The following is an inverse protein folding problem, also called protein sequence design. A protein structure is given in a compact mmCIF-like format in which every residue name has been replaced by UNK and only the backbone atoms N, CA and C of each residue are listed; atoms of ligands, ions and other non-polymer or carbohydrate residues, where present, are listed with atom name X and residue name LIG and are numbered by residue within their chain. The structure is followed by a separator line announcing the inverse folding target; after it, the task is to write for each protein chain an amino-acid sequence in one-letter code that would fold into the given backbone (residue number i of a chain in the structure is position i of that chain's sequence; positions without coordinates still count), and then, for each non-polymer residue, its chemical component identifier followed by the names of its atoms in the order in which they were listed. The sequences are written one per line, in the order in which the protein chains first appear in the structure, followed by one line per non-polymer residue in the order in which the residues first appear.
data_IF_840115234669
#
_entry.id   IF_840115234669
#
_cell.length_a   1.000
_cell.length_b   1.000
_cell.length_c   1.000
_cell.angle_alpha   90.00
_cell.angle_beta   90.00
_cell.angle_gamma   90.00
#
_symmetry.space_group_name_H-M   'P 1'
#
loop_
_entity.id
_entity.type
_entity.pdbx_description
1 polymer ?
#
# COMPACT_ATOMS: atom_id res chain seq x y z
N UNK A 1 4.07 41.68 -28.03
CA UNK A 1 4.06 41.05 -26.27
C UNK A 1 3.49 39.94 -26.16
N UNK A 2 3.43 39.02 -26.84
CA UNK A 2 2.29 38.09 -26.88
C UNK A 2 2.55 36.45 -26.78
N UNK A 3 3.98 36.15 -26.15
CA UNK A 3 5.23 35.41 -26.44
C UNK A 3 5.61 34.48 -25.23
N UNK A 4 5.73 35.18 -24.05
CA UNK A 4 6.17 34.73 -22.35
C UNK A 4 4.75 33.80 -21.71
N UNK A 5 3.47 34.09 -21.82
CA UNK A 5 2.49 33.77 -20.88
C UNK A 5 2.54 32.06 -21.66
N UNK A 6 2.54 31.72 -23.13
CA UNK A 6 2.25 30.32 -23.75
C UNK A 6 3.34 29.26 -23.23
N UNK A 7 4.45 30.33 -22.95
CA UNK A 7 5.70 28.98 -22.13
C UNK A 7 5.10 28.55 -20.86
N UNK A 8 5.04 29.52 -20.09
CA UNK A 8 4.77 29.72 -18.59
C UNK A 8 3.36 28.60 -18.47
N UNK A 9 2.38 28.46 -19.15
CA UNK A 9 1.34 27.46 -19.39
C UNK A 9 1.25 26.05 -19.61
N UNK A 10 2.41 25.95 -20.83
CA UNK A 10 3.11 24.88 -21.40
C UNK A 10 3.98 23.77 -20.36
N UNK A 11 4.65 24.84 -19.63
CA UNK A 11 5.98 24.63 -18.66
C UNK A 11 4.60 23.90 -17.03
N UNK A 12 3.72 24.43 -17.15
CA UNK A 12 2.73 24.38 -15.70
C UNK A 12 2.10 22.41 -16.30
N UNK A 13 1.91 22.69 -17.24
CA UNK A 13 0.99 21.17 -18.03
C UNK A 13 1.87 19.88 -17.68
N UNK A 14 3.37 20.41 -18.35
CA UNK A 14 4.38 19.12 -18.45
C UNK A 14 4.33 18.92 -17.29
N UNK A 15 4.72 19.88 -16.29
CA UNK A 15 5.12 19.58 -14.85
C UNK A 15 4.25 18.63 -13.88
N UNK A 16 2.47 18.87 -14.21
CA UNK A 16 1.48 18.55 -13.58
C UNK A 16 1.81 17.21 -14.59
N UNK A 17 1.67 16.80 -15.59
CA UNK A 17 2.02 15.38 -15.97
C UNK A 17 3.20 14.28 -15.49
N UNK A 18 4.09 15.70 -15.13
CA UNK A 18 5.43 14.65 -14.37
C UNK A 18 5.13 14.42 -13.04
N UNK A 19 4.49 15.29 -12.31
CA UNK A 19 3.80 14.81 -11.25
C UNK A 19 3.49 14.00 -10.43
N UNK A 20 2.15 13.46 -11.65
CA UNK A 20 1.32 12.18 -11.19
C UNK A 20 2.23 10.93 -12.18
N UNK A 21 2.72 10.96 -13.29
CA UNK A 21 3.54 9.93 -14.10
C UNK A 21 4.46 9.60 -13.84
N UNK A 22 5.39 10.35 -13.06
CA UNK A 22 6.68 9.77 -12.43
C UNK A 22 6.84 9.03 -11.28
N UNK A 23 5.61 9.13 -10.38
CA UNK A 23 5.48 8.35 -9.05
C UNK A 23 4.87 6.91 -9.69
N UNK A 24 4.02 7.11 -10.71
CA UNK A 24 2.99 5.83 -10.91
C UNK A 24 4.39 5.19 -11.80
N UNK A 25 5.33 5.79 -12.56
CA UNK A 25 6.47 4.92 -13.22
C UNK A 25 7.53 4.23 -12.07
N UNK A 26 7.37 4.91 -11.30
CA UNK A 26 8.12 4.55 -10.62
C UNK A 26 7.81 3.31 -9.73
N UNK A 27 5.98 3.26 -8.93
CA UNK A 27 5.66 2.66 -8.67
C UNK A 27 5.55 0.88 -9.44
N UNK A 28 5.17 1.26 -10.71
CA UNK A 28 5.08 0.02 -11.71
C UNK A 28 6.88 -0.71 -11.58
N UNK A 29 7.84 0.19 -11.33
CA UNK A 29 9.37 -0.24 -11.09
C UNK A 29 9.31 -0.92 -10.18
N UNK A 30 8.48 -0.61 -8.53
CA UNK A 30 8.66 -1.49 -7.74
C UNK A 30 8.09 -2.45 -7.60
N UNK A 31 7.10 -2.84 -7.97
CA UNK A 31 5.90 -4.29 -8.59
C UNK A 31 7.08 -4.70 -9.10
N UNK A 32 7.49 -4.52 -10.66
CA UNK A 32 8.37 -4.81 -11.46
C UNK A 32 9.37 -5.22 -10.77
N UNK A 33 10.61 -4.63 -9.96
CA UNK A 33 11.13 -5.78 -8.96
C UNK A 33 11.11 -6.64 -8.03
N UNK A 34 9.81 -6.46 -7.86
CA UNK A 34 9.43 -7.36 -6.48
C UNK A 34 8.80 -8.71 -7.31
N UNK A 35 8.07 -8.54 -8.17
CA UNK A 35 7.71 -9.93 -9.00
C UNK A 35 8.87 -10.74 -9.43
N UNK A 36 10.22 -10.35 -9.85
CA UNK A 36 11.28 -10.74 -10.11
C UNK A 36 11.67 -11.63 -8.99
N UNK A 37 11.24 -11.33 -7.38
CA UNK A 37 11.48 -11.79 -6.41
C UNK A 37 10.28 -12.52 -5.89
N UNK A 38 9.48 -12.97 -6.59
CA UNK A 38 8.09 -13.22 -5.96
C UNK A 38 8.32 -14.62 -5.20
N UNK A 39 8.17 -14.75 -3.52
CA UNK A 39 8.12 -15.90 -2.93
C UNK A 39 7.21 -15.96 -1.40
N UNK A 40 6.75 -17.21 -1.30
CA UNK A 40 6.16 -17.14 -0.22
C UNK A 40 6.71 -17.60 1.26
N UNK A 41 6.42 -16.76 1.71
CA UNK A 41 6.79 -16.40 3.64
C UNK A 41 5.71 -17.27 4.42
N UNK A 42 6.27 -18.07 5.43
CA UNK A 42 5.46 -18.45 6.02
C UNK A 42 4.31 -17.48 6.72
N UNK A 43 4.55 -16.35 7.36
CA UNK A 43 3.14 -15.34 7.65
C UNK A 43 2.38 -14.57 6.43
N UNK A 44 3.20 -15.02 5.15
CA UNK A 44 2.11 -14.90 3.91
C UNK A 44 1.62 -16.29 3.10
N UNK A 45 1.82 -17.00 4.12
CA UNK A 45 0.86 -18.42 4.02
C UNK A 45 -0.63 -18.44 4.74
N UNK A 46 0.29 -17.75 6.25
CA UNK A 46 -1.30 -17.30 7.38
C UNK A 46 -1.98 -16.68 6.82
N UNK A 47 -1.47 -15.40 6.35
CA UNK A 47 -2.80 -13.80 6.08
C UNK A 47 -3.36 -15.39 4.27
N UNK A 48 -3.11 -15.86 3.33
CA UNK A 48 -3.63 -15.93 2.21
C UNK A 48 -4.55 -17.59 2.99
N UNK A 49 -4.44 -18.20 3.86
CA UNK A 49 -4.99 -19.56 4.81
C UNK A 49 -6.46 -18.81 5.08
N UNK A 50 -5.82 -17.82 5.99
CA UNK A 50 -6.96 -17.12 6.96
C UNK A 50 -8.20 -16.03 5.83
N UNK A 51 -7.16 -15.64 4.46
CA UNK A 51 -8.30 -14.93 3.97
C UNK A 51 -9.60 -15.60 2.93
N UNK A 52 -8.76 -17.51 2.60
CA UNK A 52 -9.47 -18.09 1.66
C UNK A 52 -10.54 -18.71 2.75
N UNK A 53 -10.35 -18.84 3.82
CA UNK A 53 -10.88 -19.32 4.69
C UNK A 53 -12.20 -18.37 5.29
N UNK A 54 -12.13 -17.58 5.64
CA UNK A 54 -12.92 -16.42 5.76
C UNK A 54 -14.11 -16.68 4.22
N UNK A 55 -13.65 -16.72 3.66
CA UNK A 55 -14.82 -16.92 2.11
C UNK A 55 -15.22 -18.42 2.07
N UNK A 56 -14.30 -19.07 2.42
CA UNK A 56 -15.21 -20.44 2.42
C UNK A 56 -16.07 -20.84 3.53
N UNK A 57 -15.51 -20.52 4.75
CA UNK A 57 -15.98 -20.61 5.77
C UNK A 57 -16.77 -19.34 6.91
N UNK A 58 -16.86 -18.56 6.27
CA UNK A 58 -16.74 -17.49 7.08
C UNK A 58 -16.11 -17.13 8.51
N UNK A 59 -15.50 -17.37 8.69
CA UNK A 59 -14.31 -17.55 10.30
C UNK A 59 -12.65 -17.59 9.33
N UNK A 60 -11.79 -16.54 10.19
CA UNK A 60 -10.46 -16.06 10.23
C UNK A 60 -10.01 -17.61 11.04
N UNK A 61 -9.66 -18.53 10.03
CA UNK A 61 -8.98 -20.18 10.39
C UNK A 61 -7.90 -20.15 9.41
N UNK A 62 -6.80 -20.61 10.18
CA UNK A 62 -5.46 -21.30 9.20
C UNK A 62 -5.53 -22.95 10.04
N UNK A 63 -4.52 -23.66 8.70
CA UNK A 63 -3.80 -25.08 8.75
C UNK A 63 -2.82 -25.05 9.54
N UNK A 64 -2.64 -25.10 11.18
CA UNK A 64 -0.89 -25.22 11.24
C UNK A 64 -1.13 -25.75 12.78
N UNK A 65 0.35 -25.66 13.05
CA UNK A 65 0.65 -26.25 14.44
C UNK A 65 0.87 -25.68 15.52
N UNK A 66 0.54 -24.44 15.27
CA UNK A 66 0.70 -23.29 15.93
C UNK A 66 -0.17 -22.42 16.57
N UNK A 67 -0.87 -22.49 17.76
CA UNK A 67 -0.11 -22.26 19.02
C UNK A 67 -0.30 -23.22 19.48
N UNK A 68 -1.12 -24.51 18.94
CA UNK A 68 -1.75 -25.90 19.65
C UNK A 68 -0.48 -26.38 19.89
N UNK A 69 0.44 -26.64 19.27
CA UNK A 69 2.01 -27.14 19.17
C UNK A 69 1.81 -29.10 19.28
N UNK A 70 0.58 -29.30 18.16
CA UNK A 70 0.00 -30.44 17.83
C UNK A 70 1.47 -31.24 16.97
N UNK A 71 1.41 -32.52 16.95
CA UNK A 71 2.35 -33.44 16.05
C UNK A 71 1.68 -32.80 14.10
N UNK A 72 0.90 -32.99 14.46
CA UNK A 72 0.31 -32.90 12.60
C UNK A 72 -0.79 -31.46 12.73
N UNK A 73 -0.79 -30.40 11.50
CA UNK A 73 -1.09 -29.40 11.36
C UNK A 73 -2.96 -29.18 12.00
N UNK A 74 -3.18 -28.99 12.36
CA UNK A 74 -4.97 -28.64 13.25
C UNK A 74 -5.55 -26.87 12.17
N UNK A 75 -6.72 -27.08 12.28
CA UNK A 75 -7.26 -25.94 12.02
C UNK A 75 -7.48 -25.02 13.17
N UNK A 76 -6.79 -24.06 13.02
CA UNK A 76 -6.78 -23.03 14.70
C UNK A 76 -6.96 -21.39 14.34
N UNK A 77 -7.49 -20.99 15.30
CA UNK A 77 -8.11 -19.81 15.34
C UNK A 77 -6.72 -18.48 15.08
N UNK A 78 -7.33 -17.76 13.94
CA UNK A 78 -5.98 -17.07 13.06
C UNK A 78 -5.95 -16.05 14.37
N UNK A 79 -5.22 -15.84 15.36
CA UNK A 79 -4.77 -14.82 16.53
C UNK A 79 -3.79 -14.15 16.17
N UNK A 80 -2.67 -14.52 15.53
CA UNK A 80 -0.98 -14.25 15.69
C UNK A 80 -1.06 -12.76 15.38
N UNK A 81 -1.72 -12.48 14.29
CA UNK A 81 -1.70 -11.18 13.10
C UNK A 81 -3.15 -10.43 13.85
N UNK A 82 -3.24 -9.16 13.05
CA UNK A 82 -4.60 -7.96 13.51
C UNK A 82 -5.30 -8.59 11.65
N UNK A 83 -6.58 -9.14 11.89
CA UNK A 83 -7.23 -9.35 10.52
C UNK A 83 -6.80 -8.33 9.50
N UNK A 84 -6.60 -7.01 9.46
CA UNK A 84 -6.90 -6.23 8.55
C UNK A 84 -6.19 -6.30 7.75
N UNK A 85 -4.97 -7.52 7.03
CA UNK A 85 -4.75 -7.66 5.67
C UNK A 85 -5.57 -9.33 5.31
N UNK A 86 -6.03 -9.61 6.24
CA UNK A 86 -6.67 -10.89 5.41
C UNK A 86 -7.78 -10.46 4.86
N UNK A 87 -8.74 -9.58 5.52
CA UNK A 87 -9.72 -8.80 5.07
C UNK A 87 -9.51 -8.23 3.92
N UNK A 88 -8.42 -7.27 3.56
CA UNK A 88 -8.09 -6.54 2.67
C UNK A 88 -7.50 -7.66 1.29
N UNK A 89 -6.98 -9.01 1.64
CA UNK A 89 -6.84 -9.91 0.64
C UNK A 89 -7.92 -10.52 0.35
N UNK A 90 -9.41 -10.95 1.21
CA UNK A 90 -10.33 -11.53 0.73
C UNK A 90 -11.10 -11.20 -0.19
N UNK A 91 -11.11 -10.04 -0.77
CA UNK A 91 -11.78 -9.81 -2.58
C UNK A 91 -11.33 -10.13 -3.23
N UNK A 92 -9.75 -10.00 -3.40
CA UNK A 92 -8.74 -10.31 -4.71
C UNK A 92 -8.95 -12.17 -4.17
N UNK A 93 -9.18 -12.77 -3.83
CA UNK A 93 -8.95 -14.25 -3.82
C UNK A 93 -10.71 -14.73 -3.88
N UNK A 94 -11.54 -13.85 -4.01
CA UNK A 94 -12.93 -13.84 -4.59
C UNK A 94 -13.25 -13.70 -6.08
N UNK A 95 -12.45 -12.70 -6.41
CA UNK A 95 -12.46 -11.99 -7.90
C UNK A 95 -11.47 -12.74 -8.96
N UNK A 96 -10.33 -13.44 -8.22
CA UNK A 96 -8.94 -14.36 -9.12
C UNK A 96 -8.91 -15.43 -9.34
N UNK A 97 -10.25 -15.80 -7.59
CA UNK A 97 -10.02 -17.69 -7.66
C UNK A 97 -8.51 -18.22 -7.21
N UNK A 98 -7.55 -17.89 -7.92
CA UNK A 98 -6.16 -18.42 -7.65
C UNK A 98 -5.68 -17.40 -6.27
N UNK A 99 -5.54 -17.90 -5.34
CA UNK A 99 -4.41 -17.01 -3.93
C UNK A 99 -3.60 -16.45 -3.97
N UNK A 100 -2.39 -17.28 -5.07
CA UNK A 100 -1.15 -16.89 -5.28
C UNK A 100 -1.38 -15.07 -6.34
N UNK A 101 -2.57 -15.59 -7.03
CA UNK A 101 -2.52 -14.45 -7.93
C UNK A 101 -3.60 -13.37 -7.28
N UNK A 102 -4.20 -13.58 -6.41
CA UNK A 102 -4.85 -12.97 -5.38
C UNK A 102 -3.93 -12.02 -4.78
N UNK A 103 -2.97 -12.61 -3.97
CA UNK A 103 -1.88 -12.41 -2.69
C UNK A 103 -1.06 -10.76 -3.90
N UNK A 104 -0.79 -11.54 -5.28
CA UNK A 104 0.24 -10.63 -5.92
C UNK A 104 -0.15 -9.57 -6.53
N UNK A 105 -1.34 -9.58 -6.70
CA UNK A 105 -2.27 -8.37 -7.08
C UNK A 105 -2.30 -7.35 -5.73
N UNK A 106 -3.03 -8.01 -4.51
CA UNK A 106 -3.28 -7.26 -3.44
C UNK A 106 -2.07 -6.03 -2.85
N UNK A 107 -0.53 -7.30 -3.09
CA UNK A 107 0.88 -6.60 -2.97
C UNK A 107 0.78 -5.47 -4.43
N UNK A 108 0.87 -5.98 -5.15
CA UNK A 108 1.12 -4.81 -6.29
C UNK A 108 0.30 -3.48 -6.28
N UNK A 109 -1.53 -3.77 -5.55
CA UNK A 109 -2.30 -2.91 -5.82
C UNK A 109 -1.77 -1.57 -4.51
N UNK A 110 -1.31 -2.07 -2.94
CA UNK A 110 -0.84 -1.91 -2.54
C UNK A 110 0.45 -0.53 -2.48
N UNK A 111 1.56 -1.68 -3.40
CA UNK A 111 2.47 -0.80 -3.37
C UNK A 111 2.08 0.09 -4.33
N UNK A 112 1.41 0.32 -5.29
CA UNK A 112 1.11 1.50 -6.22
C UNK A 112 0.54 2.03 -5.57
N UNK A 113 -0.92 2.08 -4.62
CA UNK A 113 -1.12 2.80 -3.71
C UNK A 113 -0.55 4.03 -2.77
N UNK A 114 0.49 3.26 -2.69
CA UNK A 114 1.33 3.80 -1.64
C UNK A 114 1.76 5.27 -2.20
N UNK A 115 2.38 5.41 -4.09
CA UNK A 115 3.10 6.08 -4.74
C UNK A 115 1.90 7.12 -5.26
N UNK A 116 0.66 6.78 -5.82
CA UNK A 116 -0.46 7.36 -5.86
C UNK A 116 -0.77 8.28 -4.82
N UNK A 117 -0.78 7.72 -3.10
CA UNK A 117 -1.10 8.24 -2.23
C UNK A 117 0.03 9.74 -1.94
N UNK A 118 1.38 9.16 -2.11
CA UNK A 118 2.16 10.10 -1.70
C UNK A 118 1.98 11.63 -2.70
N UNK A 119 1.81 11.56 -3.47
CA UNK A 119 1.24 13.08 -4.60
C UNK A 119 0.69 13.61 -3.76
N UNK A 120 -0.67 13.60 -3.28
CA UNK A 120 -1.74 14.64 -3.10
C UNK A 120 -0.92 14.69 -1.62
N UNK A 121 -0.52 13.98 -0.60
CA UNK A 121 0.42 13.88 0.57
C UNK A 121 1.84 15.42 0.52
N UNK A 122 2.14 14.84 -0.56
CA UNK A 122 3.43 16.05 -0.88
C UNK A 122 3.47 17.13 -1.36
N UNK A 123 1.98 17.46 -2.14
CA UNK A 123 1.51 18.33 -2.90
C UNK A 123 1.10 19.46 -1.89
N UNK A 124 -0.09 18.57 -0.68
CA UNK A 124 -0.73 19.50 0.64
C UNK A 124 0.70 19.89 1.47
N UNK A 125 1.58 18.86 1.89
CA UNK A 125 2.85 19.58 2.33
C UNK A 125 3.44 20.71 1.79
N UNK A 126 3.20 21.12 0.40
CA UNK A 126 4.08 22.20 -0.16
C UNK A 126 5.57 22.29 -0.51
N UNK A 127 5.82 20.60 -0.16
CA UNK A 127 7.35 20.25 -1.06
C UNK A 127 7.78 21.20 -2.33
N UNK A 128 8.57 21.31 -2.54
CA UNK A 128 9.18 22.20 -3.69
C UNK A 128 9.24 20.91 -4.79
N UNK A 129 9.17 20.92 -6.55
CA UNK A 129 9.26 20.02 -7.11
C UNK A 129 10.47 19.06 -6.89
N UNK A 130 11.48 19.69 -6.49
CA UNK A 130 13.10 18.63 -6.51
C UNK A 130 12.73 17.82 -5.43
N UNK A 131 12.28 18.28 -4.05
CA UNK A 131 11.91 17.85 -3.04
C UNK A 131 11.03 17.18 -3.24
N UNK A 132 9.69 16.75 -3.85
CA UNK A 132 8.17 16.16 -3.99
C UNK A 132 9.69 14.52 -4.63
N UNK A 133 10.16 14.97 -5.89
CA UNK A 133 10.56 13.76 -6.78
C UNK A 133 11.56 12.91 -5.60
N UNK A 134 12.52 13.75 -5.02
CA UNK A 134 13.64 13.66 -4.00
C UNK A 134 12.65 12.31 -3.09
N UNK A 135 11.98 12.83 -2.37
CA UNK A 135 10.41 12.28 -1.97
C UNK A 135 10.14 10.39 -2.32
N UNK A 136 9.51 10.65 -3.61
CA UNK A 136 9.26 9.40 -4.56
C UNK A 136 10.39 8.64 -4.37
N UNK A 137 11.72 9.21 -5.00
CA UNK A 137 12.90 8.00 -4.93
C UNK A 137 13.50 7.68 -3.69
N UNK A 138 12.88 8.17 -2.72
CA UNK A 138 13.60 7.71 -1.69
C UNK A 138 12.11 6.77 -0.95
N UNK A 139 10.77 7.00 -1.13
CA UNK A 139 10.04 5.69 -1.01
C UNK A 139 10.13 4.43 -2.13
N UNK A 140 10.91 4.49 -3.25
CA UNK A 140 10.97 3.63 -4.04
C UNK A 140 13.17 2.45 -3.72
N UNK A 141 13.33 3.82 -3.59
CA UNK A 141 14.73 2.83 -3.25
C UNK A 141 15.88 3.30 -1.96
N UNK A 142 14.98 3.84 -0.72
CA UNK A 142 15.99 3.64 0.33
C UNK A 142 15.39 2.05 0.69
N UNK A 143 16.65 1.82 1.36
CA UNK A 143 16.85 0.66 1.68
C UNK A 143 15.79 -0.36 2.59
N UNK A 144 15.14 0.27 3.54
CA UNK A 144 13.79 -0.17 4.04
C UNK A 144 12.64 -0.60 3.37
N UNK A 145 12.34 0.85 2.49
CA UNK A 145 11.59 0.57 1.84
C UNK A 145 11.30 -0.66 0.69
N UNK A 146 12.65 -0.93 0.17
CA UNK A 146 13.05 -1.73 -1.05
C UNK A 146 12.43 -3.33 0.11
N UNK A 147 12.76 -3.38 1.28
CA UNK A 147 12.96 -4.66 1.79
C UNK A 147 11.25 -4.77 2.31
N UNK A 148 10.65 -3.88 2.72
CA UNK A 148 9.26 -3.90 2.64
C UNK A 148 8.25 -4.12 1.52
N UNK A 149 8.97 -3.81 0.42
CA UNK A 149 8.31 -4.30 -1.22
C UNK A 149 8.70 -5.44 -1.25
N UNK A 150 9.79 -5.98 -0.98
CA UNK A 150 10.69 -7.40 -1.25
C UNK A 150 9.58 -8.88 -0.51
N UNK A 151 8.80 -8.50 -0.14
CA UNK A 151 8.16 -9.84 0.12
C UNK A 151 6.98 -9.75 0.43
N UNK A 152 5.97 -10.05 0.15
CA UNK A 152 4.69 -10.45 0.15
C UNK A 152 4.06 -10.63 2.00
N UNK A 153 3.95 -9.24 2.42
CA UNK A 153 3.61 -9.21 3.91
C UNK A 153 2.41 -8.02 3.85
N UNK A 154 2.01 -7.40 5.07
CA UNK A 154 1.00 -7.21 5.81
C UNK A 154 1.78 -5.35 5.25
N UNK A 155 3.08 -5.38 5.14
CA UNK A 155 4.02 -3.69 5.51
C UNK A 155 3.47 -2.93 4.29
N UNK A 156 3.41 -3.00 3.28
CA UNK A 156 2.81 -2.38 1.67
C UNK A 156 1.75 -1.61 2.47
N UNK A 157 0.89 -2.51 2.63
CA UNK A 157 -0.66 -2.21 2.96
C UNK A 157 -0.49 -1.43 4.36
N UNK A 158 0.23 -1.56 5.28
CA UNK A 158 0.09 -0.67 6.41
C UNK A 158 1.07 0.28 5.98
N UNK A 159 1.83 0.90 4.63
CA UNK A 159 2.58 1.93 4.76
C UNK A 159 1.41 3.19 3.76
N UNK A 160 0.95 2.30 2.97
CA UNK A 160 -0.35 2.91 2.37
C UNK A 160 -1.27 3.22 2.95
N UNK A 161 -1.79 2.69 4.38
CA UNK A 161 -2.57 3.19 5.41
C UNK A 161 -2.50 4.42 6.36
N UNK A 162 -1.09 3.86 6.67
CA UNK A 162 -0.59 4.85 7.50
C UNK A 162 -0.02 6.50 6.51
N UNK A 163 0.17 6.47 5.35
CA UNK A 163 0.59 7.86 4.61
C UNK A 163 -0.91 8.21 4.15
N UNK A 164 -2.12 7.36 4.10
CA UNK A 164 -3.29 7.99 3.82
C UNK A 164 -3.94 8.81 5.35
N UNK A 165 -3.78 8.53 6.68
CA UNK A 165 -3.76 8.32 7.40
C UNK A 165 -3.14 9.95 7.85
N UNK A 166 -2.10 10.03 7.15
CA UNK A 166 -1.26 11.24 7.45
C UNK A 166 -1.59 12.40 6.41
N UNK A 167 -1.72 11.98 5.57
CA UNK A 167 -2.48 12.79 4.29
C UNK A 167 -3.53 13.45 5.29
N UNK A 168 -4.76 12.69 5.81
CA UNK A 168 -6.04 13.16 6.27
C UNK A 168 -5.43 14.25 7.20
N UNK A 169 -4.36 13.53 8.28
CA UNK A 169 -4.31 14.34 9.13
C UNK A 169 -4.18 15.77 8.99
N UNK A 170 -2.67 15.76 7.80
CA UNK A 170 -2.43 17.24 7.76
C UNK A 170 -3.64 17.99 7.19
N UNK A 171 -4.33 17.30 6.27
CA UNK A 171 -5.78 18.33 5.66
C UNK A 171 -6.64 18.73 6.81
N UNK A 172 -7.04 18.00 7.99
CA UNK A 172 -7.25 18.34 8.91
C UNK A 172 -6.94 19.88 9.95
N UNK A 173 -5.77 19.28 9.86
CA UNK A 173 -4.55 20.64 10.67
C UNK A 173 -4.83 22.01 10.03
N UNK A 174 -4.49 21.74 8.49
CA UNK A 174 -4.21 23.13 7.64
C UNK A 174 -5.75 23.76 7.71
N UNK A 175 -7.10 23.01 7.29
CA UNK A 175 -8.12 23.48 7.03
C UNK A 175 -9.14 23.96 7.95
N UNK A 176 -8.01 24.10 9.79
CA UNK A 176 -8.16 25.38 10.51
C UNK A 176 -9.18 24.63 12.00
N UNK A 177 -9.35 23.35 11.79
CA UNK A 177 -9.40 22.33 13.02
C UNK A 177 -11.41 22.57 13.64
N UNK A 178 -12.23 23.23 12.59
CA UNK A 178 -13.45 23.07 13.00
C UNK A 178 -14.19 22.23 13.27
N UNK A 179 -13.96 21.10 13.23
CA UNK A 179 -14.62 19.97 13.74
C UNK A 179 -14.17 19.07 14.35
N UNK A 180 -14.86 19.25 15.69
CA UNK A 180 -14.08 18.17 17.41
C UNK A 180 -14.56 16.84 16.56
N UNK A 181 -15.16 16.88 15.52
CA UNK A 181 -15.70 14.94 15.44
C UNK A 181 -14.17 14.57 14.33
N UNK A 182 -13.10 15.24 13.27
CA UNK A 182 -12.34 15.21 12.90
C UNK A 182 -11.05 14.14 13.34
N UNK A 183 -11.11 14.23 14.99
CA UNK A 183 -9.75 13.35 15.68
C UNK A 183 -10.30 12.56 16.00
N UNK A 184 -11.61 11.71 15.75
CA UNK A 184 -11.89 10.63 16.13
C UNK A 184 -11.30 9.69 14.97
N UNK A 185 -11.18 9.94 13.99
CA UNK A 185 -10.97 8.39 12.98
C UNK A 185 -9.11 8.56 13.04
N UNK A 186 -8.83 9.08 13.85
CA UNK A 186 -7.43 9.38 13.52
C UNK A 186 -6.95 8.39 13.98
#
# INVERSE_FOLDING_TARGET
MATLSGWSQTAGRVWTYLEWGFPLILGLLMVSLWLNRFGLLPDSTFYLSAATNLLERGKFVVYTNFPSFDFEPVMEIYSEYPPGFPLYLAPFVFLLGDPLLAAATAQAVAILGIFVIAVPLFRTLEFDPVLRLCGYFFLGFFISFREIFGTLYSEPLFLLVTLGTLLYAVRALLDGGSGKWNWILG
#
